data_IF_462092850367
#
_entry.id   IF_462092850367
#
_cell.length_a   1.000
_cell.length_b   1.000
_cell.length_c   1.000
_cell.angle_alpha   90.00
_cell.angle_beta   90.00
_cell.angle_gamma   90.00
#
_symmetry.space_group_name_H-M   'P 1'
#
loop_
_entity.id
_entity.type
_entity.pdbx_description
1 polymer ?
#
# COMPACT_ATOMS: atom_id res chain seq x y z
N UNK A 1 -34.25 -3.51 0.90
CA UNK A 1 -34.11 -2.07 0.39
C UNK A 1 -33.30 -2.66 -1.08
N UNK A 2 -34.08 -1.41 -2.11
CA UNK A 2 -33.19 -1.56 -3.33
C UNK A 2 -31.83 -0.78 -3.21
N UNK A 3 -31.39 -0.97 -4.23
CA UNK A 3 -30.10 0.10 -4.51
C UNK A 3 -30.52 1.79 -4.71
N UNK A 4 -31.79 2.22 -4.89
CA UNK A 4 -32.33 3.46 -5.19
C UNK A 4 -32.85 3.72 -3.30
N UNK A 5 -33.15 3.09 -2.59
CA UNK A 5 -33.55 3.44 -1.48
C UNK A 5 -32.57 3.41 -0.48
N UNK A 6 -31.39 2.90 -0.55
CA UNK A 6 -30.38 2.48 0.13
C UNK A 6 -29.30 3.97 -0.38
N UNK A 7 -29.32 4.09 -1.36
CA UNK A 7 -28.55 5.89 -2.17
C UNK A 7 -30.00 7.06 -1.27
N UNK A 8 -30.97 6.66 -0.75
CA UNK A 8 -32.08 7.96 -0.38
C UNK A 8 -31.97 7.79 1.34
N UNK A 9 -31.09 6.64 2.17
CA UNK A 9 -31.30 6.85 3.21
C UNK A 9 -30.37 8.26 3.55
N UNK A 10 -30.89 8.61 5.15
CA UNK A 10 -30.03 10.04 5.50
C UNK A 10 -28.95 9.37 6.54
N UNK A 11 -28.04 10.03 6.88
CA UNK A 11 -26.28 9.81 7.49
C UNK A 11 -27.18 9.36 8.80
N UNK A 12 -28.15 9.98 9.52
CA UNK A 12 -28.45 9.15 10.64
C UNK A 12 -28.85 8.12 10.44
N UNK A 13 -29.94 7.71 9.79
CA UNK A 13 -30.42 6.42 9.21
C UNK A 13 -29.15 5.28 8.85
N UNK A 14 -28.32 5.71 8.44
CA UNK A 14 -26.97 4.67 7.95
C UNK A 14 -26.60 4.22 9.22
N UNK A 15 -25.76 5.16 10.29
CA UNK A 15 -25.46 5.51 11.50
C UNK A 15 -25.82 4.19 12.46
N UNK A 16 -27.40 4.57 12.29
CA UNK A 16 -28.36 3.66 12.77
C UNK A 16 -28.18 2.43 12.69
N UNK A 17 -27.55 2.09 11.52
CA UNK A 17 -27.80 0.63 11.09
C UNK A 17 -26.61 -0.30 11.75
N UNK A 18 -27.18 -1.36 12.29
CA UNK A 18 -26.32 -2.50 13.07
C UNK A 18 -25.08 -3.28 11.69
N UNK A 19 -24.34 -3.27 12.54
CA UNK A 19 -23.00 -4.49 11.76
C UNK A 19 -23.52 -5.16 11.37
N UNK A 20 -24.23 -6.06 11.51
CA UNK A 20 -25.33 -7.26 11.22
C UNK A 20 -26.57 -6.98 10.09
N UNK A 21 -26.59 -5.41 9.78
CA UNK A 21 -27.27 -5.04 8.62
C UNK A 21 -26.59 -4.35 7.40
N UNK A 22 -25.57 -3.95 7.85
CA UNK A 22 -24.40 -3.42 6.88
C UNK A 22 -23.96 -4.69 6.27
N UNK A 23 -22.85 -5.99 6.96
CA UNK A 23 -22.86 -6.94 6.59
C UNK A 23 -24.10 -8.03 5.73
N UNK A 24 -25.40 -7.32 5.95
CA UNK A 24 -26.21 -8.24 5.30
C UNK A 24 -26.53 -7.14 4.22
N UNK A 25 -25.92 -6.26 3.94
CA UNK A 25 -26.17 -5.72 2.20
C UNK A 25 -25.69 -5.96 1.17
N UNK A 26 -26.18 -5.93 -0.03
CA UNK A 26 -25.65 -6.74 -1.14
C UNK A 26 -24.61 -5.94 -1.81
N UNK A 27 -23.85 -6.20 -2.31
CA UNK A 27 -22.12 -5.47 -3.24
C UNK A 27 -22.99 -4.19 -4.44
N UNK A 28 -24.63 -4.84 -4.62
CA UNK A 28 -25.16 -3.57 -5.35
C UNK A 28 -25.62 -2.51 -4.25
N UNK A 29 -25.90 -2.89 -3.45
CA UNK A 29 -26.51 -1.53 -2.35
C UNK A 29 -24.73 -1.27 -1.77
N UNK A 30 -24.06 -1.98 -1.23
CA UNK A 30 -22.46 -0.87 -0.81
C UNK A 30 -22.35 -0.24 -1.85
N UNK A 31 -22.07 -0.62 -3.16
CA UNK A 31 -21.79 0.13 -4.68
C UNK A 31 -22.01 1.48 -4.37
N UNK A 32 -23.34 1.73 -4.50
CA UNK A 32 -24.68 2.46 -4.49
C UNK A 32 -25.04 3.86 -3.49
N UNK A 33 -23.77 3.50 -2.18
CA UNK A 33 -23.54 4.17 -1.57
C UNK A 33 -22.73 5.36 -2.03
N UNK A 34 -22.95 6.72 -1.92
CA UNK A 34 -22.70 7.86 -2.28
C UNK A 34 -21.19 8.34 -1.28
N UNK A 35 -20.43 9.07 -1.64
CA UNK A 35 -18.77 9.01 -0.85
C UNK A 35 -19.06 9.66 0.48
N UNK A 36 -19.97 10.83 0.26
CA UNK A 36 -21.05 10.63 1.87
C UNK A 36 -21.51 9.88 2.47
N UNK A 37 -22.15 9.28 2.47
CA UNK A 37 -22.59 8.08 3.26
C UNK A 37 -21.47 7.13 3.33
N UNK A 38 -20.44 6.71 2.93
CA UNK A 38 -19.32 5.86 3.03
C UNK A 38 -18.53 6.84 4.72
N UNK A 39 -18.74 8.17 3.90
CA UNK A 39 -17.84 8.51 5.22
C UNK A 39 -18.16 8.74 6.86
N UNK A 40 -19.98 8.43 7.03
CA UNK A 40 -20.13 8.57 8.04
C UNK A 40 -20.90 7.16 8.03
N UNK A 41 -20.21 5.96 7.77
CA UNK A 41 -20.53 5.12 8.59
C UNK A 41 -19.27 4.94 9.76
N UNK A 42 -19.81 4.34 10.49
CA UNK A 42 -18.70 4.15 11.97
C UNK A 42 -17.75 3.11 11.42
N UNK A 43 -16.53 2.95 12.21
CA UNK A 43 -15.47 1.62 12.14
C UNK A 43 -15.86 0.55 11.98
N UNK A 44 -16.88 0.35 13.33
CA UNK A 44 -17.78 -1.23 13.25
C UNK A 44 -18.31 -1.40 12.18
N UNK A 45 -18.75 -0.73 11.62
CA UNK A 45 -19.83 -0.92 10.03
C UNK A 45 -18.99 -0.80 9.11
N UNK A 46 -17.88 -0.53 8.85
CA UNK A 46 -17.17 -0.48 7.82
C UNK A 46 -15.84 -1.86 7.99
N UNK A 47 -15.60 -2.18 9.04
CA UNK A 47 -14.73 -3.77 9.45
C UNK A 47 -15.74 -4.76 9.45
N UNK A 48 -17.22 -4.90 9.70
CA UNK A 48 -18.53 -5.67 9.19
C UNK A 48 -18.73 -5.93 7.13
N UNK A 49 -17.90 -4.82 6.91
CA UNK A 49 -17.91 -5.12 5.55
C UNK A 49 -17.46 -6.22 4.82
N UNK A 50 -17.96 -7.36 4.46
CA UNK A 50 -17.24 -8.85 3.72
C UNK A 50 -16.17 -8.54 2.59
N UNK A 51 -15.69 -9.70 1.99
CA UNK A 51 -14.53 -8.97 1.15
C UNK A 51 -15.09 -8.85 -0.44
N UNK A 52 -16.88 -9.68 -0.95
CA UNK A 52 -17.17 -8.80 -1.80
C UNK A 52 -17.71 -7.24 -2.09
N UNK A 53 -18.23 -7.16 -0.58
CA UNK A 53 -18.25 -5.73 -0.33
C UNK A 53 -17.46 -4.38 -0.29
N UNK A 54 -16.20 -4.92 -0.12
CA UNK A 54 -14.99 -4.24 0.10
C UNK A 54 -14.68 -4.19 -1.24
N UNK A 55 -14.67 -5.08 -2.42
CA UNK A 55 -14.67 -5.26 -3.53
C UNK A 55 -15.58 -4.47 -4.67
N UNK A 56 -17.05 -4.20 -4.24
CA UNK A 56 -17.79 -3.46 -4.76
C UNK A 56 -17.35 -2.20 -4.55
N UNK A 57 -16.99 -1.63 -3.32
CA UNK A 57 -16.53 -0.31 -3.19
C UNK A 57 -15.39 0.41 -4.38
N UNK A 58 -15.76 1.71 -4.86
CA UNK A 58 -15.19 2.84 -5.78
C UNK A 58 -14.20 3.73 -5.62
N UNK A 59 -12.47 3.79 -6.03
CA UNK A 59 -11.85 4.83 -5.27
C UNK A 59 -12.61 6.30 -4.17
N UNK A 60 -13.27 6.56 -5.31
CA UNK A 60 -14.31 8.15 -4.47
C UNK A 60 -14.57 7.60 -2.94
N UNK A 61 -15.26 6.04 -2.43
CA UNK A 61 -15.48 6.04 -1.66
C UNK A 61 -14.40 5.32 -0.47
N UNK A 62 -13.28 4.64 -0.99
CA UNK A 62 -12.18 4.90 -0.34
C UNK A 62 -11.55 6.44 0.03
N UNK A 63 -11.35 7.42 -0.61
CA UNK A 63 -11.03 8.64 -0.55
C UNK A 63 -11.77 9.19 0.12
N UNK A 64 -13.21 8.64 0.53
CA UNK A 64 -14.10 9.24 1.42
C UNK A 64 -13.40 8.91 2.75
N UNK A 65 -13.19 7.78 3.35
CA UNK A 65 -13.28 6.91 4.43
C UNK A 65 -11.68 7.88 5.17
N UNK A 66 -11.76 8.17 6.59
CA UNK A 66 -11.38 8.62 7.47
C UNK A 66 -10.22 7.44 8.10
N UNK A 67 -9.47 8.07 9.16
CA UNK A 67 -8.21 6.86 9.67
C UNK A 67 -8.90 5.59 10.31
N UNK A 68 -9.84 6.11 11.31
CA UNK A 68 -10.56 5.01 12.09
C UNK A 68 -11.22 4.07 11.13
N UNK A 69 -11.83 4.66 10.44
CA UNK A 69 -12.91 3.45 9.02
C UNK A 69 -11.95 2.80 7.92
N UNK A 70 -10.81 3.04 7.59
CA UNK A 70 -9.57 2.63 6.85
C UNK A 70 -8.80 1.43 7.80
N UNK A 71 -8.45 1.90 8.82
CA UNK A 71 -7.84 0.92 9.90
C UNK A 71 -8.85 -0.01 10.04
N UNK A 72 -10.55 -0.15 10.37
CA UNK A 72 -11.05 -0.94 10.65
C UNK A 72 -11.22 -2.44 9.91
N UNK A 73 -10.86 -2.46 7.74
CA UNK A 73 -11.18 -2.78 7.08
C UNK A 73 -9.67 -3.78 7.62
N UNK A 74 -8.68 -3.67 8.23
CA UNK A 74 -8.10 -4.69 8.96
C UNK A 74 -7.33 -5.42 7.40
N UNK A 75 -6.73 -6.57 7.89
CA UNK A 75 -6.14 -6.95 6.91
C UNK A 75 -7.10 -7.81 5.53
N UNK A 76 -8.28 -7.60 5.64
CA UNK A 76 -9.63 -7.79 4.53
C UNK A 76 -8.62 -6.48 3.40
N UNK A 77 -7.88 -5.72 3.78
CA UNK A 77 -7.17 -4.82 2.15
C UNK A 77 -6.57 -5.90 1.15
N UNK A 78 -6.50 -6.95 2.05
CA UNK A 78 -5.79 -7.92 1.22
C UNK A 78 -6.90 -8.43 -0.29
N UNK A 79 -8.14 -8.78 0.20
CA UNK A 79 -9.21 -8.79 -0.21
C UNK A 79 -9.28 -7.90 -1.44
N UNK A 80 -9.08 -6.95 -1.69
CA UNK A 80 -9.07 -5.58 -2.56
C UNK A 80 -8.46 -5.69 -4.02
N UNK A 81 -9.55 -5.60 -5.34
CA UNK A 81 -8.40 -6.10 -6.57
C UNK A 81 -7.60 -4.88 -6.92
N UNK A 82 -6.72 -5.50 -7.41
CA UNK A 82 -5.36 -4.64 -8.10
C UNK A 82 -5.77 -3.32 -8.84
N UNK A 83 -7.36 -3.51 -9.63
CA UNK A 83 -7.83 -2.05 -9.84
C UNK A 83 -7.92 -0.85 -8.81
N UNK A 84 -8.41 -1.71 -7.86
CA UNK A 84 -8.87 -0.56 -6.82
C UNK A 84 -7.93 -0.15 -5.96
N UNK A 85 -6.64 -0.96 -5.61
CA UNK A 85 -5.54 -0.37 -5.43
C UNK A 85 -5.06 0.38 -6.06
N UNK A 86 -4.17 0.03 -7.21
CA UNK A 86 -4.10 1.44 -8.46
C UNK A 86 -4.81 2.11 -8.22
N UNK A 87 -5.89 2.38 -7.73
CA UNK A 87 -6.72 3.97 -8.16
C UNK A 87 -7.14 4.28 -6.99
N UNK A 88 -6.13 3.53 -5.80
CA UNK A 88 -6.84 4.01 -4.80
C UNK A 88 -5.69 5.35 -4.14
N UNK A 89 -6.41 6.60 -3.76
CA UNK A 89 -5.61 7.90 -3.61
C UNK A 89 -4.67 7.71 -2.77
N UNK A 90 -4.12 8.62 -2.62
CA UNK A 90 -2.36 8.73 -2.00
C UNK A 90 -2.46 8.73 -0.41
N UNK A 91 -3.85 9.75 0.08
CA UNK A 91 -3.77 9.94 1.32
C UNK A 91 -4.40 9.16 2.16
N UNK A 92 -5.45 8.45 1.75
CA UNK A 92 -5.88 6.97 2.46
C UNK A 92 -4.56 5.78 3.11
N UNK A 93 -3.73 6.09 1.45
CA UNK A 93 -2.54 5.14 1.92
C UNK A 93 -1.68 5.18 3.07
N UNK A 94 -1.41 6.65 3.08
CA UNK A 94 -0.60 6.96 4.34
C UNK A 94 -1.42 6.40 5.75
N UNK A 95 -2.87 6.25 5.99
CA UNK A 95 -3.58 6.23 6.91
C UNK A 95 -3.65 4.52 7.25
N UNK A 96 -3.01 3.71 6.44
CA UNK A 96 -2.72 2.34 6.19
C UNK A 96 -1.48 1.86 7.61
N UNK A 97 -2.21 0.72 8.43
CA UNK A 97 -1.47 1.17 9.89
C UNK A 97 -0.07 0.05 9.31
N UNK A 98 0.98 -0.47 9.68
CA UNK A 98 2.22 -1.60 8.73
C UNK A 98 1.53 -2.83 8.78
N UNK A 99 0.23 -3.38 9.92
CA UNK A 99 -0.03 -4.18 9.47
C UNK A 99 -0.85 -4.60 8.49
N UNK A 100 -1.84 -3.50 8.43
CA UNK A 100 -2.49 -3.31 7.09
C UNK A 100 -1.33 -3.61 6.00
N UNK A 101 -0.50 -2.83 5.48
CA UNK A 101 0.89 -2.47 4.48
C UNK A 101 1.43 -4.52 4.45
N UNK A 102 1.63 -4.76 5.50
CA UNK A 102 1.88 -6.13 5.91
C UNK A 102 1.03 -7.24 4.76
N UNK A 103 -0.14 -6.67 4.96
CA UNK A 103 -1.35 -7.88 4.60
C UNK A 103 -1.94 -7.75 2.93
N UNK A 104 -0.84 -6.33 2.37
CA UNK A 104 -1.20 -6.06 1.06
C UNK A 104 -0.74 -7.59 0.30
N UNK A 105 -1.03 -8.50 -0.60
CA UNK A 105 -0.05 -9.57 -1.80
C UNK A 105 0.81 -8.72 -2.52
N UNK A 106 1.57 -9.25 -2.82
CA UNK A 106 3.05 -9.01 -3.87
C UNK A 106 2.16 -8.13 -5.53
N UNK A 107 0.75 -8.79 -5.52
CA UNK A 107 0.30 -8.50 -6.72
C UNK A 107 -0.51 -7.25 -6.99
N UNK A 108 -0.74 -6.83 -5.49
CA UNK A 108 -1.42 -5.64 -5.11
C UNK A 108 -0.25 -4.58 -4.97
N UNK A 109 0.84 -5.14 -4.61
CA UNK A 109 1.89 -3.64 -4.41
C UNK A 109 2.86 -3.80 -5.72
N UNK A 110 2.61 -3.97 -6.51
CA UNK A 110 3.59 -4.34 -7.69
C UNK A 110 2.54 -3.30 -8.71
N UNK A 111 1.45 -3.07 -8.43
CA UNK A 111 0.35 -2.34 -8.87
C UNK A 111 0.30 -0.78 -8.49
N UNK A 112 0.73 -0.60 -7.44
CA UNK A 112 1.16 0.85 -6.97
C UNK A 112 2.01 1.74 -7.55
N UNK A 113 1.16 2.75 -8.16
CA UNK A 113 1.95 4.20 -9.00
C UNK A 113 3.49 4.38 -8.06
N UNK A 114 3.79 4.84 -8.63
CA UNK A 114 5.17 5.60 -8.17
C UNK A 114 4.69 6.88 -7.22
N UNK A 115 4.30 7.77 -7.57
CA UNK A 115 2.91 8.37 -6.27
C UNK A 115 2.72 7.88 -4.97
N UNK A 116 1.91 6.45 -5.50
CA UNK A 116 1.64 5.57 -4.26
C UNK A 116 2.32 5.52 -3.42
N UNK A 117 3.71 4.48 -3.64
CA UNK A 117 4.66 4.54 -3.16
C UNK A 117 5.20 5.59 -2.56
N UNK A 118 5.57 6.73 -3.11
CA UNK A 118 6.06 7.81 -2.59
C UNK A 118 5.27 8.59 -1.76
N UNK A 119 3.85 8.03 -1.12
CA UNK A 119 3.25 8.51 -0.85
C UNK A 119 3.68 7.22 1.02
N UNK A 120 3.51 6.52 0.79
CA UNK A 120 4.02 5.61 1.91
C UNK A 120 5.32 6.12 2.97
N UNK A 121 4.92 6.18 4.04
CA UNK A 121 5.75 6.21 5.17
C UNK A 121 6.90 5.76 4.98
N UNK A 122 7.87 5.78 6.18
CA UNK A 122 9.24 5.43 6.27
C UNK A 122 9.10 3.62 6.81
N UNK A 123 7.54 3.74 8.02
CA UNK A 123 7.04 2.46 9.02
C UNK A 123 6.62 1.50 7.86
N UNK A 124 6.17 2.75 6.73
CA UNK A 124 4.89 1.25 6.28
C UNK A 124 5.78 0.97 4.90
N UNK A 125 6.93 1.61 4.49
CA UNK A 125 8.29 0.84 3.65
C UNK A 125 8.59 -0.40 4.13
N UNK A 126 9.48 0.09 5.36
CA UNK A 126 9.71 -0.91 6.35
C UNK A 126 8.88 -2.15 7.01
N UNK A 127 7.70 -1.92 6.83
CA UNK A 127 7.25 -3.20 6.82
C UNK A 127 6.67 -4.31 5.15
N UNK A 128 6.95 -3.49 4.48
CA UNK A 128 6.61 -3.90 3.16
C UNK A 128 7.53 -5.29 3.40
N UNK A 129 7.01 -6.79 2.94
CA UNK A 129 7.80 -8.08 3.14
C UNK A 129 9.01 -7.72 1.79
N UNK A 130 9.41 -8.94 2.27
CA UNK A 130 10.46 -9.31 1.24
C UNK A 130 10.29 -9.70 0.08
N UNK A 131 8.86 -10.45 -0.21
CA UNK A 131 8.43 -10.67 -1.67
C UNK A 131 8.02 -9.52 -2.39
N UNK A 132 7.22 -8.73 -1.59
CA UNK A 132 6.81 -7.58 -2.15
C UNK A 132 7.70 -6.39 -2.45
N UNK A 133 8.67 -6.36 -2.11
CA UNK A 133 9.85 -5.99 -2.22
C UNK A 133 10.69 -6.11 -3.98
N UNK A 134 10.59 -7.71 -3.93
CA UNK A 134 11.06 -8.18 -4.67
C UNK A 134 10.45 -8.41 -6.38
N UNK A 135 8.91 -7.82 -6.45
CA UNK A 135 7.65 -8.08 -6.80
C UNK A 135 7.88 -6.42 -7.63
N UNK A 136 8.46 -5.42 -6.78
CA UNK A 136 8.21 -4.57 -7.64
C UNK A 136 9.23 -4.39 -8.80
N UNK A 137 8.61 -3.49 -9.34
CA UNK A 137 9.54 -2.75 -10.85
C UNK A 137 10.54 -2.21 -11.05
N UNK A 138 11.33 -2.29 -11.90
CA UNK A 138 12.95 -1.63 -11.34
C UNK A 138 12.47 0.40 -11.47
N UNK A 139 11.63 0.50 -12.27
CA UNK A 139 11.05 2.18 -12.43
C UNK A 139 10.12 1.77 -10.54
N UNK A 140 9.78 1.46 -9.83
CA UNK A 140 9.42 1.43 -8.55
C UNK A 140 10.66 1.59 -7.98
N UNK A 141 11.58 0.90 -7.77
CA UNK A 141 12.39 0.74 -7.01
C UNK A 141 13.30 1.76 -7.11
N UNK A 142 13.35 2.56 -8.28
CA UNK A 142 14.03 3.69 -8.51
C UNK A 142 13.63 5.30 -8.07
N UNK A 143 12.33 5.16 -8.34
CA UNK A 143 11.09 5.87 -8.24
C UNK A 143 11.37 6.53 -6.27
N UNK A 144 11.83 5.23 -5.38
CA UNK A 144 12.13 5.52 -3.65
C UNK A 144 12.75 6.51 -3.49
N UNK A 145 12.28 7.21 -2.46
CA UNK A 145 13.16 8.76 -2.06
C UNK A 145 14.12 7.87 -1.21
N UNK A 146 15.34 8.86 -1.23
CA UNK A 146 16.42 8.02 -0.12
C UNK A 146 15.86 7.68 1.26
N UNK A 147 15.15 8.73 2.18
CA UNK A 147 14.72 7.88 3.17
C UNK A 147 13.97 6.89 2.74
N UNK A 148 13.04 6.59 1.89
CA UNK A 148 12.39 5.27 1.98
C UNK A 148 13.35 4.17 2.13
N UNK A 149 14.60 4.17 1.11
CA UNK A 149 15.50 3.64 0.61
C UNK A 149 16.52 2.98 2.21
N UNK A 150 16.65 4.09 3.11
CA UNK A 150 16.99 4.31 4.08
C UNK A 150 16.11 3.30 5.03
N UNK A 151 14.71 3.52 5.49
CA UNK A 151 13.79 3.07 5.96
C UNK A 151 14.24 1.04 5.74
N UNK A 152 14.29 0.79 4.82
CA UNK A 152 14.74 -0.62 4.19
C UNK A 152 15.75 -1.36 5.28
N UNK A 153 15.18 -2.42 5.78
CA UNK A 153 16.29 -3.26 6.72
C UNK A 153 16.97 -4.03 5.58
N UNK A 154 18.17 -4.59 6.99
CA UNK A 154 19.22 -5.43 5.75
C UNK A 154 18.84 -6.45 4.55
N UNK A 155 17.55 -7.23 5.52
CA UNK A 155 16.50 -8.37 4.87
C UNK A 155 16.12 -7.72 3.57
N UNK A 156 15.31 -6.67 3.72
CA UNK A 156 14.64 -6.14 2.50
C UNK A 156 15.80 -5.70 1.18
N UNK A 157 16.80 -4.68 1.68
CA UNK A 157 17.98 -4.64 0.61
C UNK A 157 18.36 -6.16 0.23
N UNK A 158 18.73 -7.32 1.13
CA UNK A 158 19.09 -8.92 0.72
C UNK A 158 18.37 -9.27 -0.88
N UNK A 159 16.61 -8.95 -0.46
CA UNK A 159 15.48 -9.74 -1.57
C UNK A 159 15.99 -8.47 -3.06
N UNK A 160 16.22 -7.68 -3.10
CA UNK A 160 16.27 -6.74 -4.16
C UNK A 160 17.14 -7.76 -5.22
N UNK A 161 16.27 -7.23 -6.38
CA UNK A 161 16.74 -8.03 -7.55
C UNK A 161 18.14 -7.77 -7.84
N UNK A 162 18.98 -8.21 -8.58
CA UNK A 162 19.98 -7.49 -9.65
C UNK A 162 19.73 -6.60 -10.73
N UNK A 163 18.26 -6.50 -11.41
CA UNK A 163 17.56 -5.86 -12.12
C UNK A 163 17.27 -4.32 -11.36
N UNK A 164 16.98 -4.75 -10.02
CA UNK A 164 16.41 -3.60 -8.96
C UNK A 164 17.83 -3.12 -8.50
N UNK A 165 18.52 -3.65 -7.69
CA UNK A 165 19.46 -2.99 -7.79
C UNK A 165 20.63 -2.11 -8.97
N UNK A 166 20.00 -2.61 -10.32
CA UNK A 166 20.98 -1.83 -11.23
C UNK A 166 20.39 -0.50 -11.81
N UNK A 167 19.29 -0.63 -11.15
CA UNK A 167 18.25 0.40 -11.49
C UNK A 167 18.34 1.20 -10.31
N UNK A 168 18.91 1.29 -9.11
CA UNK A 168 19.46 2.46 -8.65
C UNK A 168 20.25 3.24 -8.90
N UNK A 169 20.03 4.67 -8.97
CA UNK A 169 21.59 5.61 -8.85
C UNK A 169 22.01 5.65 -8.28
N UNK A 170 23.86 6.07 -8.62
CA UNK A 170 24.62 6.01 -7.63
C UNK A 170 24.31 6.79 -6.07
N UNK A 171 23.62 7.82 -6.27
CA UNK A 171 22.95 8.73 -5.45
C UNK A 171 22.28 8.33 -4.28
N UNK A 172 21.24 7.14 -5.00
CA UNK A 172 20.44 6.08 -4.21
C UNK A 172 21.40 5.18 -3.14
N UNK A 173 22.44 4.19 -4.24
CA UNK A 173 23.18 3.23 -3.30
C UNK A 173 24.06 4.06 -2.22
N UNK A 174 24.98 5.47 -2.43
CA UNK A 174 25.41 6.14 -1.49
C UNK A 174 24.72 6.63 0.04
N UNK A 175 23.26 6.70 -0.41
CA UNK A 175 22.25 6.94 0.68
C UNK A 175 21.78 5.88 1.22
N UNK A 176 22.50 4.82 1.25
CA UNK A 176 21.91 3.43 1.64
C UNK A 176 22.88 3.37 3.03
N UNK A 177 22.47 3.10 4.30
CA UNK A 177 23.53 2.62 5.66
C UNK A 177 24.45 1.96 5.38
N UNK A 178 25.43 2.58 5.46
CA UNK A 178 27.31 1.43 4.90
C UNK A 178 26.71 -0.14 5.73
N UNK A 179 25.78 -0.93 6.68
CA UNK A 179 25.80 -1.68 7.38
C UNK A 179 24.51 -2.37 6.14
N UNK A 180 23.62 -2.07 5.50
CA UNK A 180 22.44 -2.62 4.79
C UNK A 180 23.67 -2.84 3.42
N UNK A 181 24.36 -1.88 2.99
CA UNK A 181 25.30 -2.02 1.55
C UNK A 181 25.67 -3.05 1.96
N UNK A 182 26.64 -3.53 3.30
CA UNK A 182 27.59 -4.50 3.32
C UNK A 182 26.67 -6.05 3.61
N UNK A 183 25.63 -5.95 3.86
CA UNK A 183 24.55 -7.39 3.94
C UNK A 183 24.60 -7.48 2.67
N UNK A 184 24.86 -6.93 1.74
CA UNK A 184 24.85 -7.04 0.05
C UNK A 184 25.57 -8.43 -0.25
N UNK A 185 25.20 -9.47 -1.10
CA UNK A 185 25.66 -10.56 -1.28
C UNK A 185 26.69 -10.71 -2.82
N UNK A 186 27.65 -11.29 -2.43
CA UNK A 186 28.95 -11.42 -3.94
C UNK A 186 28.16 -11.59 -4.95
N UNK A 187 27.61 -12.43 -4.90
CA UNK A 187 26.54 -12.22 -5.98
C UNK A 187 25.77 -10.94 -6.56
N UNK A 188 25.32 -10.40 -5.78
CA UNK A 188 24.53 -8.72 -6.04
C UNK A 188 25.70 -7.59 -5.83
N UNK A 189 26.69 -7.93 -5.34
CA UNK A 189 27.83 -6.65 -5.72
C UNK A 189 28.31 -7.50 -6.71
N UNK A 190 28.77 -8.00 -7.39
CA UNK A 190 29.18 -8.65 -8.59
C UNK A 190 28.31 -8.04 -10.07
N UNK A 191 26.83 -7.67 -9.33
CA UNK A 191 26.20 -7.41 -10.47
C UNK A 191 26.09 -6.13 -10.89
N UNK A 192 26.17 -5.00 -9.88
CA UNK A 192 26.74 -3.80 -10.12
C UNK A 192 27.25 -3.26 -11.44
N UNK A 193 26.63 -2.15 -11.68
CA UNK A 193 27.47 -1.58 -13.42
C UNK A 193 28.68 -0.81 -12.74
N UNK A 194 29.28 -0.43 -13.73
CA UNK A 194 30.66 -0.02 -13.31
C UNK A 194 30.42 1.20 -12.76
N UNK A 195 29.26 1.95 -13.86
CA UNK A 195 29.10 3.23 -12.91
C UNK A 195 28.68 3.18 -11.81
N UNK A 196 28.46 2.55 -11.21
CA UNK A 196 27.88 2.41 -9.85
C UNK A 196 28.72 1.91 -8.98
N UNK A 197 29.64 1.15 -9.26
CA UNK A 197 30.80 0.82 -8.36
C UNK A 197 31.97 2.50 -8.38
N UNK A 198 32.14 2.83 -9.56
CA UNK A 198 33.26 3.48 -9.88
C UNK A 198 32.55 5.14 -9.05
N UNK A 199 31.62 4.88 -8.52
CA UNK A 199 31.04 5.97 -8.05
C UNK A 199 30.54 5.99 -6.65
N UNK A 200 30.70 4.58 -5.74
CA UNK A 200 30.61 4.06 -4.38
C UNK A 200 31.56 5.48 -3.96
N UNK A 201 30.71 5.64 -2.30
CA UNK A 201 31.79 6.54 -1.61
C UNK A 201 32.92 5.85 -0.65
N UNK A 202 33.45 6.07 -0.16
CA UNK A 202 35.00 5.63 0.10
C UNK A 202 33.87 4.93 2.23
N UNK A 203 32.78 5.27 2.03
CA UNK A 203 32.01 4.70 3.56
C UNK A 203 31.56 3.23 2.88
N UNK A 204 31.01 3.09 1.56
CA UNK A 204 30.74 1.82 1.04
C UNK A 204 31.45 0.89 0.75
N UNK A 205 33.07 1.38 0.18
CA UNK A 205 33.67 0.09 0.09
C UNK A 205 34.61 -0.24 1.24
#
# INVERSE_FOLDING_TARGET
LSTLQVNKLSNASLEALTTSQVAGMTTSQVAALGSAQIAVLTPDQVGALGTSQLQSLQSAQFAAMNEDQITAIGTDISALTTSQVSAFPTAPLQLLSTGQVQALTSTQVKVLGTDQLNALTQDQISALETADLASLTTGQISGLSSTQLQALSSGQIQSLTDSQLQALSTAQLNNLEPEDFAQLTSGQISKLTTEQVSKLSDTML
#
